data_IF_386335589440
#
_entry.id   IF_386335589440
#
_cell.length_a   1.000
_cell.length_b   1.000
_cell.length_c   1.000
_cell.angle_alpha   90.00
_cell.angle_beta   90.00
_cell.angle_gamma   90.00
#
_symmetry.space_group_name_H-M   'P 1'
#
loop_
_entity.id
_entity.type
_entity.pdbx_description
1 polymer ?
#
# COMPACT_ATOMS: atom_id res chain seq x y z
N UNK A 1 6.01 2.35 -15.56
CA UNK A 1 6.51 1.48 -15.00
C UNK A 1 7.63 0.49 -15.36
N UNK A 2 8.59 1.05 -14.63
CA UNK A 2 10.24 -0.60 -15.59
C UNK A 2 10.39 -1.11 -14.24
N UNK A 3 10.57 -2.55 -14.78
CA UNK A 3 10.80 -3.63 -14.04
C UNK A 3 12.00 -4.16 -14.37
N UNK A 4 12.62 -4.61 -13.20
CA UNK A 4 13.79 -5.36 -13.46
C UNK A 4 14.39 -6.02 -13.16
N UNK A 5 14.32 -7.79 -13.46
CA UNK A 5 14.50 -8.91 -12.79
C UNK A 5 16.05 -9.74 -13.06
N UNK A 6 16.74 -9.19 -12.40
CA UNK A 6 18.49 -9.54 -12.63
C UNK A 6 18.58 -11.38 -11.97
N UNK A 7 17.55 -11.36 -11.11
CA UNK A 7 17.14 -13.11 -10.85
C UNK A 7 15.78 -13.53 -11.59
N UNK A 8 15.62 -14.35 -11.77
CA UNK A 8 14.19 -15.11 -12.19
C UNK A 8 14.25 -16.79 -12.89
N UNK A 9 14.57 -17.60 -11.38
CA UNK A 9 15.09 -18.41 -11.29
C UNK A 9 13.72 -19.04 -10.39
N UNK A 10 13.80 -20.54 -10.65
CA UNK A 10 12.74 -21.39 -9.78
C UNK A 10 13.09 -21.45 -8.34
N UNK A 11 12.28 -20.99 -7.66
CA UNK A 11 12.41 -20.23 -6.06
C UNK A 11 13.69 -19.13 -5.70
N UNK A 12 14.04 -18.41 -6.73
CA UNK A 12 14.73 -17.51 -6.51
C UNK A 12 14.12 -16.04 -7.16
N UNK A 13 14.02 -15.04 -6.71
CA UNK A 13 14.01 -13.66 -7.29
C UNK A 13 14.26 -12.00 -6.77
N UNK A 14 14.93 -11.76 -7.89
CA UNK A 14 15.27 -10.45 -7.25
C UNK A 14 14.44 -9.57 -8.44
N UNK A 15 13.69 -8.81 -7.50
CA UNK A 15 12.59 -7.83 -8.84
C UNK A 15 13.04 -6.52 -8.26
N UNK A 16 13.77 -5.53 -9.09
CA UNK A 16 13.64 -3.99 -8.69
C UNK A 16 12.68 -3.04 -9.64
N UNK A 17 11.94 -2.57 -9.18
CA UNK A 17 10.71 -1.85 -9.74
C UNK A 17 10.84 -0.35 -9.63
N UNK A 18 10.38 0.81 -10.64
CA UNK A 18 10.25 2.24 -10.73
C UNK A 18 9.42 2.49 -11.73
N UNK A 19 8.06 3.67 -10.95
CA UNK A 19 6.91 4.16 -11.99
C UNK A 19 7.00 5.62 -11.58
N UNK A 20 6.32 6.39 -12.40
CA UNK A 20 6.03 7.27 -12.67
C UNK A 20 5.00 7.46 -13.57
N UNK A 21 3.97 8.36 -12.36
CA UNK A 21 2.21 8.59 -12.85
C UNK A 21 2.70 10.16 -13.17
N UNK A 22 1.71 10.54 -14.01
CA UNK A 22 1.49 12.10 -14.16
C UNK A 22 0.15 12.34 -14.54
N UNK A 23 -0.68 13.04 -13.94
CA UNK A 23 -2.35 13.80 -13.84
C UNK A 23 -2.34 14.87 -14.02
N UNK A 24 -3.54 15.27 -14.90
CA UNK A 24 -4.37 16.29 -14.08
C UNK A 24 -5.40 16.15 -13.82
N UNK A 25 -5.64 17.18 -12.62
CA UNK A 25 -6.82 16.87 -11.82
C UNK A 25 -8.41 16.75 -13.28
N UNK A 26 -9.15 15.96 -12.41
CA UNK A 26 -10.30 16.14 -12.73
C UNK A 26 -10.98 17.31 -13.66
N UNK A 27 -11.75 17.68 -14.43
CA UNK A 27 -12.26 19.28 -14.81
C UNK A 27 -13.96 19.14 -14.05
N UNK A 28 -14.06 18.61 -12.59
CA UNK A 28 -15.35 18.82 -12.26
C UNK A 28 -16.08 20.39 -13.05
N UNK A 29 -17.47 20.11 -12.78
CA UNK A 29 -18.08 21.86 -13.72
C UNK A 29 -17.73 22.93 -12.92
N UNK A 30 -17.49 23.93 -13.75
CA UNK A 30 -16.73 25.13 -13.32
C UNK A 30 -17.89 25.85 -12.22
N UNK A 31 -17.05 25.91 -10.62
CA UNK A 31 -17.66 26.47 -9.42
C UNK A 31 -18.27 24.94 -8.53
N UNK A 32 -17.55 23.85 -8.95
CA UNK A 32 -17.93 22.41 -7.92
C UNK A 32 -16.74 23.05 -6.95
N UNK A 33 -17.08 22.81 -5.60
CA UNK A 33 -16.24 22.21 -4.48
C UNK A 33 -14.54 21.59 -4.98
N UNK A 34 -14.75 20.89 -5.66
CA UNK A 34 -13.60 19.62 -5.78
C UNK A 34 -13.53 20.48 -6.93
N UNK A 35 -13.63 21.38 -7.80
CA UNK A 35 -12.78 21.62 -9.38
C UNK A 35 -11.06 21.80 -8.92
N UNK A 36 -10.62 21.41 -9.98
CA UNK A 36 -9.06 21.35 -9.59
C UNK A 36 -8.43 20.72 -8.21
N UNK A 37 -8.70 19.99 -7.93
CA UNK A 37 -8.98 19.22 -6.54
C UNK A 37 -8.57 17.67 -6.27
N UNK A 38 -7.11 17.09 -5.71
CA UNK A 38 -6.82 15.79 -5.67
C UNK A 38 -7.40 15.22 -4.14
N UNK A 39 -8.09 14.49 -3.97
CA UNK A 39 -8.21 13.47 -2.61
C UNK A 39 -7.93 11.93 -2.71
N UNK A 40 -7.27 12.13 -1.55
CA UNK A 40 -6.58 10.66 -1.07
C UNK A 40 -7.32 10.94 0.28
N UNK A 41 -7.65 9.39 0.10
CA UNK A 41 -8.78 8.52 1.33
C UNK A 41 -7.80 7.79 1.61
N UNK A 42 -7.89 6.80 2.88
CA UNK A 42 -7.33 5.45 3.23
C UNK A 42 -8.23 5.52 4.40
N UNK A 43 -9.22 3.59 4.43
CA UNK A 43 -9.75 3.45 5.89
C UNK A 43 -8.45 3.01 6.89
N UNK A 44 -7.34 2.84 6.37
CA UNK A 44 -6.19 2.02 7.05
C UNK A 44 -6.46 0.71 6.81
N UNK A 45 -6.14 -0.29 7.62
CA UNK A 45 -5.69 -1.88 8.03
C UNK A 45 -7.29 -2.41 7.21
N UNK A 46 -8.16 -1.58 8.02
CA UNK A 46 -9.55 -2.37 7.59
C UNK A 46 -10.36 -2.00 6.32
N UNK A 47 -10.94 -2.72 5.42
CA UNK A 47 -11.32 -2.33 4.02
C UNK A 47 -13.30 -2.58 4.51
N UNK A 48 -13.42 -3.05 5.64
CA UNK A 48 -14.59 -3.29 6.18
C UNK A 48 -15.29 -2.14 7.04
N UNK A 49 -14.34 -1.31 7.52
CA UNK A 49 -15.03 -0.14 8.38
C UNK A 49 -14.71 1.46 7.21
N UNK A 50 -15.82 1.63 6.76
CA UNK A 50 -16.21 2.85 5.89
C UNK A 50 -15.53 3.85 6.30
N UNK A 51 -14.73 4.33 7.53
CA UNK A 51 -14.37 5.18 7.67
C UNK A 51 -12.73 5.62 6.90
N UNK A 52 -12.56 6.74 6.76
CA UNK A 52 -11.87 7.35 6.03
C UNK A 52 -10.58 8.21 7.55
N UNK A 53 -9.65 7.26 7.59
CA UNK A 53 -8.50 7.32 8.91
C UNK A 53 -7.94 8.52 8.41
N UNK A 54 -7.58 8.52 7.33
CA UNK A 54 -6.30 9.14 6.02
C UNK A 54 -7.56 10.30 4.90
N UNK A 55 -7.33 11.73 5.18
CA UNK A 55 -8.20 12.26 4.55
C UNK A 55 -7.29 13.48 4.37
N UNK A 56 -6.60 13.88 2.60
CA UNK A 56 -6.14 14.89 2.02
C UNK A 56 -7.08 15.42 0.95
N UNK A 57 -7.05 16.55 1.40
CA UNK A 57 -7.99 17.62 -0.01
C UNK A 57 -7.16 18.27 -0.16
N UNK A 58 -6.64 18.20 -1.67
CA UNK A 58 -5.35 19.41 -2.07
C UNK A 58 -6.41 20.19 -3.66
N UNK A 59 -6.62 21.54 -3.03
CA UNK A 59 -7.26 22.02 -3.74
C UNK A 59 -5.83 23.18 -4.73
N UNK A 60 -6.53 23.80 -5.99
CA UNK A 60 -5.91 24.54 -6.42
C UNK A 60 -4.86 23.57 -7.56
N UNK A 61 -4.85 22.64 -7.67
CA UNK A 61 -3.97 21.30 -7.97
C UNK A 61 -4.36 21.87 -9.64
N UNK A 62 -2.78 21.87 -10.19
CA UNK A 62 -2.64 22.07 -11.98
C UNK A 62 -2.05 20.82 -12.41
N UNK A 63 -1.33 19.67 -11.69
CA UNK A 63 -0.97 18.43 -11.97
C UNK A 63 -0.50 17.67 -10.80
N UNK A 64 -0.27 16.29 -10.92
CA UNK A 64 -0.30 15.45 -9.71
C UNK A 64 1.08 14.52 -10.81
N UNK A 65 2.29 14.53 -9.93
CA UNK A 65 3.63 13.91 -9.71
C UNK A 65 3.08 12.28 -8.91
N UNK A 66 3.06 10.92 -9.21
CA UNK A 66 3.23 10.09 -8.62
C UNK A 66 4.47 9.67 -8.81
N UNK A 67 5.47 8.94 -8.16
CA UNK A 67 6.99 8.03 -8.13
C UNK A 67 6.68 7.04 -7.32
N UNK A 68 6.90 6.11 -7.43
CA UNK A 68 7.13 4.95 -6.65
C UNK A 68 8.49 4.26 -7.05
N UNK A 69 8.85 3.44 -5.83
CA UNK A 69 9.82 2.08 -6.09
C UNK A 69 9.12 1.00 -5.57
N UNK A 70 10.07 0.19 -5.91
CA UNK A 70 9.89 -1.37 -5.50
C UNK A 70 10.53 -2.60 -5.25
N UNK A 71 10.61 -3.24 -4.60
CA UNK A 71 11.91 -4.10 -4.09
C UNK A 71 11.38 -5.62 -4.09
N UNK A 72 11.44 -6.50 -4.78
CA UNK A 72 10.99 -8.08 -4.38
C UNK A 72 12.23 -8.73 -4.56
N UNK A 73 12.59 -9.83 -3.18
CA UNK A 73 13.38 -10.96 -3.08
C UNK A 73 12.50 -12.24 -2.41
N UNK A 74 13.08 -13.42 -3.28
CA UNK A 74 12.24 -14.37 -2.67
C UNK A 74 13.42 -15.44 -3.05
N UNK A 75 13.76 -16.26 -1.98
CA UNK A 75 14.72 -17.22 -1.68
C UNK A 75 14.10 -18.18 -1.23
N UNK A 76 13.95 -19.64 -1.89
CA UNK A 76 12.96 -20.60 -1.38
C UNK A 76 11.82 -20.68 -0.77
N UNK A 77 11.80 -20.80 0.47
CA UNK A 77 11.02 -20.39 1.19
C UNK A 77 10.63 -18.61 1.81
N UNK A 78 11.57 -18.06 1.60
CA UNK A 78 11.42 -16.65 2.25
C UNK A 78 11.09 -16.01 1.18
N UNK A 79 10.12 -14.75 1.36
CA UNK A 79 10.02 -13.47 0.56
C UNK A 79 10.25 -12.06 1.42
N UNK A 80 10.39 -11.35 0.79
CA UNK A 80 10.87 -10.00 1.21
C UNK A 80 9.88 -9.11 -0.08
N UNK A 81 9.21 -8.13 0.59
CA UNK A 81 9.02 -7.04 -0.55
C UNK A 81 8.92 -5.89 0.19
N UNK A 82 9.24 -4.69 -0.89
CA UNK A 82 9.14 -3.14 -0.03
C UNK A 82 8.60 -2.46 -1.35
N UNK A 83 7.76 -1.69 -0.52
CA UNK A 83 7.36 -0.28 -1.72
C UNK A 83 7.20 1.08 -1.15
N UNK A 84 7.84 2.23 -1.85
CA UNK A 84 7.82 3.67 -1.31
C UNK A 84 7.15 4.04 -2.35
N UNK A 85 6.07 4.94 -2.26
CA UNK A 85 5.11 5.69 -3.32
C UNK A 85 5.42 7.12 -2.24
N UNK A 86 5.91 8.20 -3.29
CA UNK A 86 5.76 9.68 -2.79
C UNK A 86 4.77 10.34 -4.36
N UNK A 87 3.63 10.58 -3.40
CA UNK A 87 3.22 11.78 -4.29
C UNK A 87 3.23 13.37 -4.04
N UNK A 88 3.12 14.12 -5.44
CA UNK A 88 3.80 15.65 -5.47
C UNK A 88 2.41 16.13 -6.52
N UNK A 89 1.62 17.62 -5.60
CA UNK A 89 0.80 18.20 -6.24
C UNK A 89 1.58 19.28 -7.00
N UNK A 90 1.73 20.27 -8.06
CA UNK A 90 1.73 21.59 -8.30
C UNK A 90 0.11 21.94 -8.37
N UNK A 91 0.29 22.97 -7.50
CA UNK A 91 -0.70 24.13 -7.52
C UNK A 91 -0.31 25.53 -8.08
N UNK A 92 -1.60 25.88 -8.38
CA UNK A 92 -1.71 27.45 -9.05
C UNK A 92 -1.91 28.66 -7.80
N UNK A 93 -1.81 29.63 -8.26
CA UNK A 93 -2.30 30.58 -7.66
C UNK A 93 -1.51 30.99 -6.66
N UNK A 94 -0.02 30.78 -6.72
CA UNK A 94 1.13 31.00 -5.63
C UNK A 94 0.96 29.68 -4.18
N UNK A 95 -0.21 29.41 -4.11
CA UNK A 95 -0.34 27.85 -3.23
C UNK A 95 0.86 27.33 -3.84
N UNK A 96 1.70 27.11 -1.88
CA UNK A 96 2.84 25.71 -2.23
C UNK A 96 2.48 24.34 -2.05
N UNK A 97 3.11 24.02 -2.95
CA UNK A 97 3.13 22.32 -3.45
C UNK A 97 2.88 21.82 -2.34
N UNK A 98 2.11 20.83 -2.64
CA UNK A 98 1.87 19.91 -1.35
C UNK A 98 2.60 18.27 -1.99
N UNK A 99 3.32 17.81 -1.00
CA UNK A 99 3.45 16.57 -1.15
C UNK A 99 3.31 15.95 0.15
N UNK A 100 3.06 14.46 0.08
CA UNK A 100 2.50 12.91 0.76
C UNK A 100 3.24 11.76 0.58
N UNK A 101 3.39 10.50 1.26
CA UNK A 101 4.10 9.44 0.92
C UNK A 101 3.84 8.49 1.64
N UNK A 102 4.50 7.35 1.48
CA UNK A 102 4.04 6.27 2.25
C UNK A 102 4.69 4.39 1.91
N UNK A 103 4.77 4.00 2.43
CA UNK A 103 5.40 2.80 1.69
C UNK A 103 5.33 1.70 3.20
N UNK A 104 5.60 0.57 2.75
CA UNK A 104 5.86 -0.65 3.36
C UNK A 104 6.75 -1.67 3.43
N UNK A 105 7.18 -2.48 4.09
CA UNK A 105 8.38 -3.74 4.40
C UNK A 105 7.30 -4.77 4.65
N UNK A 106 7.55 -5.98 3.79
CA UNK A 106 6.71 -7.16 4.54
C UNK A 106 8.18 -8.11 4.05
N UNK A 107 7.91 -9.41 5.19
CA UNK A 107 8.36 -10.81 4.73
C UNK A 107 7.37 -11.90 5.52
N UNK A 108 7.83 -12.61 4.46
CA UNK A 108 6.91 -13.96 4.49
C UNK A 108 7.86 -15.35 4.58
N UNK A 109 7.41 -16.11 5.97
CA UNK A 109 8.13 -17.69 5.77
C UNK A 109 7.21 -18.29 5.27
N UNK A 110 7.55 -19.44 4.69
CA UNK A 110 6.87 -20.56 4.22
C UNK A 110 7.16 -21.67 5.18
N UNK A 111 6.14 -22.07 6.31
CA UNK A 111 6.65 -23.09 7.17
C UNK A 111 6.53 -24.43 6.32
N UNK A 112 5.55 -24.92 5.39
CA UNK A 112 5.49 -25.57 4.52
C UNK A 112 4.96 -25.13 3.26
N UNK A 113 5.31 -25.95 2.32
CA UNK A 113 5.38 -25.43 0.75
C UNK A 113 6.81 -25.40 0.24
N UNK A 114 7.04 -25.52 -0.87
CA UNK A 114 7.98 -25.58 -1.29
C UNK A 114 8.78 -24.69 -1.69
N UNK A 115 7.81 -22.93 -2.74
CA UNK A 115 8.60 -21.93 -2.69
C UNK A 115 7.22 -20.93 -2.83
N UNK A 116 7.53 -19.74 -3.23
CA UNK A 116 6.86 -18.61 -3.72
C UNK A 116 6.78 -18.77 -5.50
N UNK A 117 5.61 -18.27 -5.30
CA UNK A 117 4.98 -18.02 -7.34
C UNK A 117 5.49 -16.77 -7.38
N UNK A 118 5.83 -16.36 -9.04
CA UNK A 118 5.31 -15.46 -9.28
C UNK A 118 5.03 -15.29 -10.85
N UNK A 119 4.37 -13.89 -10.94
CA UNK A 119 3.25 -13.63 -11.94
C UNK A 119 4.08 -12.81 -12.71
N UNK A 120 4.67 -13.41 -14.02
CA UNK A 120 5.18 -12.40 -14.80
C UNK A 120 4.22 -11.74 -15.67
N UNK A 121 3.10 -11.93 -15.78
CA UNK A 121 2.33 -10.80 -16.82
C UNK A 121 1.93 -9.74 -16.18
N UNK A 122 1.87 -9.56 -15.04
CA UNK A 122 1.20 -8.62 -13.70
C UNK A 122 3.14 -8.04 -13.38
N UNK A 123 3.98 -8.76 -13.29
CA UNK A 123 4.91 -8.49 -12.54
C UNK A 123 4.81 -8.45 -11.21
N UNK A 124 4.57 -9.16 -10.43
CA UNK A 124 3.61 -9.60 -8.98
C UNK A 124 4.26 -10.70 -8.44
N UNK A 125 4.18 -10.72 -6.79
CA UNK A 125 4.10 -11.70 -5.96
C UNK A 125 2.68 -12.90 -6.44
N UNK A 126 2.94 -14.07 -6.83
CA UNK A 126 2.14 -15.28 -7.25
C UNK A 126 1.75 -15.95 -5.50
N UNK A 127 0.84 -16.71 -5.91
CA UNK A 127 0.94 -17.88 -4.50
C UNK A 127 1.96 -18.80 -4.21
N UNK A 128 2.05 -19.06 -3.14
CA UNK A 128 3.13 -20.19 -2.74
C UNK A 128 2.64 -21.83 -3.76
N UNK A 129 3.61 -22.38 -4.37
CA UNK A 129 3.42 -23.63 -5.38
C UNK A 129 2.50 -24.74 -3.99
N UNK A 130 1.50 -25.21 -4.47
CA UNK A 130 0.97 -26.57 -4.03
C UNK A 130 0.33 -26.21 -2.37
N UNK A 131 -0.30 -26.57 -1.47
CA UNK A 131 -0.69 -26.78 -0.13
C UNK A 131 0.33 -25.64 0.45
N UNK A 132 0.22 -24.82 1.42
CA UNK A 132 1.36 -24.13 1.77
C UNK A 132 0.63 -23.75 3.60
N UNK A 133 1.82 -23.35 4.26
CA UNK A 133 1.38 -22.39 5.95
C UNK A 133 2.21 -21.85 5.68
N UNK A 134 2.26 -20.00 5.92
CA UNK A 134 3.10 -19.09 5.54
C UNK A 134 2.52 -18.06 7.08
N UNK A 135 3.97 -17.74 7.45
CA UNK A 135 3.68 -16.70 8.36
C UNK A 135 4.25 -15.28 7.61
N UNK A 136 3.99 -14.58 7.95
CA UNK A 136 4.00 -13.26 7.42
C UNK A 136 4.58 -11.87 8.49
N UNK A 137 4.74 -10.91 8.38
CA UNK A 137 4.95 -9.53 8.96
C UNK A 137 5.26 -8.39 8.09
N UNK A 138 4.55 -7.72 8.53
CA UNK A 138 4.23 -6.53 7.34
C UNK A 138 4.21 -4.99 8.42
N UNK A 139 4.99 -4.30 8.31
CA UNK A 139 4.82 -2.95 8.52
C UNK A 139 4.61 -1.79 7.45
N UNK A 140 3.56 -0.62 7.67
CA UNK A 140 3.16 0.31 6.88
C UNK A 140 3.09 1.88 7.57
N UNK A 141 4.04 2.60 7.39
CA UNK A 141 3.69 3.88 7.14
C UNK A 141 3.05 5.06 6.15
N UNK A 142 1.84 5.90 6.57
CA UNK A 142 1.73 7.14 5.41
C UNK A 142 1.70 8.08 5.55
N UNK A 143 2.10 9.02 5.39
CA UNK A 143 1.60 10.25 5.91
C UNK A 143 1.10 11.50 4.92
N UNK A 144 0.38 12.30 5.11
CA UNK A 144 -0.43 12.79 4.21
C UNK A 144 -0.71 14.23 4.77
N UNK A 145 0.13 14.68 5.64
CA UNK A 145 0.35 15.94 6.29
C UNK A 145 1.35 16.68 5.29
N UNK A 146 1.05 18.09 5.31
CA UNK A 146 1.93 18.95 4.94
C UNK A 146 1.64 20.29 5.47
N UNK A 147 2.46 20.54 6.51
CA UNK A 147 2.43 22.27 7.31
C UNK A 147 2.35 22.97 6.07
N UNK A 148 3.27 22.79 5.26
CA UNK A 148 3.59 24.19 4.29
C UNK A 148 2.91 24.66 3.24
N UNK A 149 2.20 23.70 2.78
CA UNK A 149 0.98 23.70 1.82
C UNK A 149 -0.68 23.83 2.79
N UNK A 150 -0.22 23.56 3.89
CA UNK A 150 -1.50 24.32 4.82
C UNK A 150 -3.10 22.59 4.60
N UNK A 151 -2.20 21.26 4.43
CA UNK A 151 -2.94 20.45 4.30
C UNK A 151 -2.68 19.44 5.39
N UNK A 152 -3.58 18.87 6.28
CA UNK A 152 -3.69 18.27 7.46
C UNK A 152 -4.81 16.65 6.93
N UNK A 153 -3.88 15.99 6.06
CA UNK A 153 -4.47 14.60 5.64
C UNK A 153 -4.55 13.61 6.33
N UNK A 154 -3.96 13.70 7.89
CA UNK A 154 -3.39 12.68 8.52
C UNK A 154 -2.23 11.42 8.16
N UNK A 155 -1.93 11.01 9.67
CA UNK A 155 -0.78 10.51 9.41
C UNK A 155 -0.95 8.73 9.67
N UNK A 156 -0.35 7.47 9.40
CA UNK A 156 -0.52 6.44 10.42
C UNK A 156 0.62 5.67 9.94
N UNK A 157 1.17 4.55 11.19
CA UNK A 157 1.72 3.94 11.02
C UNK A 157 1.30 2.27 11.42
N UNK A 158 1.10 0.88 11.03
CA UNK A 158 0.97 -0.21 11.65
C UNK A 158 1.75 -1.11 11.26
N UNK A 159 1.78 -2.12 12.26
CA UNK A 159 2.78 -3.23 12.85
C UNK A 159 1.34 -4.40 12.33
N UNK A 160 1.75 -5.52 11.00
CA UNK A 160 0.94 -6.12 11.52
C UNK A 160 1.30 -7.72 11.37
N UNK A 161 0.82 -8.77 11.91
CA UNK A 161 1.37 -10.24 12.01
C UNK A 161 0.28 -11.11 11.67
N UNK A 162 0.50 -12.26 10.18
CA UNK A 162 -0.14 -13.20 10.08
C UNK A 162 -0.10 -14.44 9.51
N UNK A 163 -1.04 -15.45 9.70
CA UNK A 163 -0.76 -16.76 9.18
C UNK A 163 -1.89 -17.01 7.85
N UNK A 164 -1.25 -17.44 7.11
CA UNK A 164 -2.17 -17.83 5.60
C UNK A 164 -1.44 -19.17 5.73
N UNK A 165 -2.73 -19.69 5.17
CA UNK A 165 -3.21 -21.24 4.78
C UNK A 165 -3.33 -21.02 3.76
N UNK A 166 -2.63 -22.26 2.65
CA UNK A 166 -3.35 -22.02 1.17
C UNK A 166 -3.66 -23.59 1.12
N UNK A 167 -4.66 -24.22 0.77
CA UNK A 167 -4.98 -25.25 1.04
C UNK A 167 -5.11 -26.05 -0.79
N UNK A 168 -5.08 -25.01 -1.37
CA UNK A 168 -4.64 -25.07 -3.24
C UNK A 168 -4.57 -23.94 -3.53
N UNK A 169 -4.51 -24.40 -4.81
CA UNK A 169 -4.77 -23.09 -6.02
C UNK A 169 -5.89 -21.90 -6.01
N UNK A 170 -7.02 -22.48 -5.64
CA UNK A 170 -7.99 -22.23 -5.31
C UNK A 170 -8.93 -21.18 -4.14
N UNK A 171 -8.67 -22.26 -2.99
CA UNK A 171 -8.96 -22.15 -1.57
C UNK A 171 -7.70 -21.62 -0.67
N UNK A 172 -8.07 -20.38 0.02
CA UNK A 172 -6.93 -20.11 0.94
C UNK A 172 -7.91 -19.38 2.39
N UNK A 173 -6.92 -19.58 3.55
CA UNK A 173 -7.12 -18.92 4.51
C UNK A 173 -6.62 -17.71 5.06
N UNK A 174 -6.19 -16.71 5.74
CA UNK A 174 -5.88 -15.72 6.40
C UNK A 174 -6.11 -15.07 7.41
N UNK A 175 -5.40 -15.69 8.54
CA UNK A 175 -5.71 -14.91 9.61
C UNK A 175 -4.47 -13.53 9.90
N UNK A 176 -4.93 -12.28 10.14
CA UNK A 176 -4.02 -11.42 10.40
C UNK A 176 -4.30 -10.21 11.77
N UNK A 177 -3.27 -9.97 12.67
CA UNK A 177 -3.42 -8.78 13.82
C UNK A 177 -2.36 -7.26 13.33
N UNK A 178 -3.43 -6.74 13.43
CA UNK A 178 -2.60 -5.51 13.02
C UNK A 178 -2.67 -4.46 14.34
N UNK A 179 -1.31 -3.58 14.81
CA UNK A 179 -1.27 -3.23 15.79
C UNK A 179 -1.27 -1.70 14.88
N UNK A 180 -2.42 -0.46 15.04
CA UNK A 180 -2.72 0.37 14.27
C UNK A 180 -1.85 2.04 15.11
N UNK A 181 -1.13 2.51 15.14
CA UNK A 181 -0.42 3.83 15.49
C UNK A 181 -0.86 4.87 14.72
N UNK A 182 -2.53 5.69 15.24
CA UNK A 182 -2.88 6.89 14.64
C UNK A 182 -1.25 8.07 14.74
N UNK A 183 -1.38 8.89 13.50
CA UNK A 183 -0.20 9.96 13.71
C UNK A 183 -1.34 11.21 13.90
N UNK A 184 -0.61 12.48 13.80
CA UNK A 184 -0.91 13.92 13.80
C UNK A 184 -1.97 13.79 12.70
N UNK A 185 -3.25 14.44 13.08
CA UNK A 185 -4.89 14.65 12.25
C UNK A 185 -5.35 13.71 11.40
N UNK A 186 -5.37 12.11 12.31
CA UNK A 186 -5.66 11.35 11.83
C UNK A 186 -7.47 11.50 11.91
N UNK A 187 -8.27 11.68 10.58
CA UNK A 187 -9.68 11.35 10.85
C UNK A 187 -10.63 10.64 11.43
N UNK A 188 -11.95 10.83 12.28
CA UNK A 188 -12.74 9.93 12.84
C UNK A 188 -12.45 9.16 13.61
N UNK A 189 -11.50 8.91 13.80
CA UNK A 189 -10.82 8.41 15.41
C UNK A 189 -10.54 9.29 16.34
N UNK A 190 -10.36 8.41 17.34
CA UNK A 190 -9.12 9.49 18.50
C UNK A 190 -7.65 8.62 17.85
N UNK A 191 -6.18 9.74 18.36
CA UNK A 191 -5.31 9.47 18.66
C UNK A 191 -4.46 8.72 19.28
N UNK A 192 -5.48 7.21 20.04
CA UNK A 192 -5.04 6.47 20.62
C UNK A 192 -4.83 5.14 19.91
N UNK A 193 -3.89 4.32 19.87
CA UNK A 193 -3.23 3.15 19.28
C UNK A 193 -4.13 2.02 19.18
N UNK A 194 -5.28 1.22 18.50
CA UNK A 194 -5.90 0.48 18.63
C UNK A 194 -5.55 -1.09 17.81
N UNK A 195 -6.18 -2.06 18.00
CA UNK A 195 -5.61 -3.46 17.15
C UNK A 195 -6.90 -3.39 16.49
N UNK A 196 -6.50 -4.76 14.96
CA UNK A 196 -7.49 -4.95 14.72
C UNK A 196 -7.17 -6.29 14.23
N UNK A 197 -8.49 -7.34 14.17
CA UNK A 197 -7.98 -8.49 14.11
C UNK A 197 -9.20 -8.84 12.77
N UNK A 198 -7.92 -9.93 11.94
CA UNK A 198 -9.28 -10.10 10.46
C UNK A 198 -8.93 -11.52 10.20
N UNK A 199 -9.78 -12.26 9.62
CA UNK A 199 -10.54 -13.72 8.98
C UNK A 199 -10.46 -13.15 7.82
N UNK A 200 -10.11 -14.32 7.02
CA UNK A 200 -10.62 -13.68 5.32
C UNK A 200 -10.49 -15.50 5.13
N UNK A 201 -11.74 -16.10 4.47
CA UNK A 201 -11.75 -16.81 3.41
C UNK A 201 -11.96 -16.56 1.87
N UNK A 202 -10.82 -16.99 1.18
CA UNK A 202 -10.53 -16.38 0.13
C UNK A 202 -10.42 -18.08 -0.82
N UNK A 203 -11.43 -17.79 -2.09
CA UNK A 203 -12.03 -18.31 -3.05
C UNK A 203 -11.69 -18.08 -4.61
N UNK A 204 -11.41 -18.99 -5.63
CA UNK A 204 -10.37 -17.69 -6.59
C UNK A 204 -11.30 -18.94 -7.82
N UNK A 205 -12.31 -18.94 -8.92
CA UNK A 205 -13.15 -19.58 -9.26
C UNK A 205 -12.57 -19.84 -10.71
#
# INVERSE_FOLDING_TARGET
RLVYRPVNEEGKLLHIGAAVVYRTPDSALPGDEDENTFIYKSPGVSTIDNRNLIYAKVDHAKYQLKQGVELMIAHQRFFLQGEYIRTMVKREQNFTNYTGHGGYVQCSWLLTGRQYGYDEALACPGRPVGRALELCGRFNMLDMNNEEAGVWGGAQKDFSLGVNYYMNKHIGMKLAYSWVMPGKHIKEISDKNFSVLQLRFQMIL
#
